data_IF_650487539662
#
_entry.id   IF_650487539662
#
_cell.length_a   1.000
_cell.length_b   1.000
_cell.length_c   1.000
_cell.angle_alpha   90.00
_cell.angle_beta   90.00
_cell.angle_gamma   90.00
#
_symmetry.space_group_name_H-M   'P 1'
#
loop_
_entity.id
_entity.type
_entity.pdbx_description
1 polymer ?
#
# COMPACT_ATOMS: atom_id res chain seq x y z
N UNK A 1 9.16 44.92 11.73
CA UNK A 1 8.96 44.25 10.66
C UNK A 1 9.13 42.84 10.87
N UNK A 2 7.83 42.82 11.18
CA UNK A 2 7.99 41.03 11.68
C UNK A 2 7.59 40.31 10.35
N UNK A 3 7.99 39.27 10.37
CA UNK A 3 7.58 38.63 8.91
C UNK A 3 6.27 38.11 8.97
N UNK A 4 5.60 38.01 8.22
CA UNK A 4 4.46 37.30 8.26
C UNK A 4 4.10 36.04 7.68
N UNK A 5 4.57 35.35 9.09
CA UNK A 5 4.32 33.63 8.10
C UNK A 5 2.99 33.35 7.42
N UNK A 6 2.92 33.12 6.26
CA UNK A 6 1.38 33.05 5.34
C UNK A 6 1.31 31.51 6.06
N UNK A 7 -0.07 31.36 6.83
CA UNK A 7 -0.38 30.21 7.20
C UNK A 7 -0.88 29.59 6.17
N UNK A 8 -1.05 28.08 5.80
CA UNK A 8 -1.22 27.76 4.89
C UNK A 8 -3.10 27.76 4.63
N UNK A 9 -3.45 28.27 3.43
CA UNK A 9 -4.51 28.02 3.55
C UNK A 9 -5.40 26.94 3.66
N UNK A 10 -6.79 27.00 4.31
CA UNK A 10 -7.37 25.43 4.64
C UNK A 10 -7.70 25.21 2.77
N UNK A 11 -7.47 23.72 2.30
CA UNK A 11 -7.79 23.30 0.98
C UNK A 11 -9.90 23.37 0.94
N UNK A 12 -10.29 24.81 0.95
CA UNK A 12 -11.75 24.32 0.94
C UNK A 12 -12.09 24.17 -0.82
N UNK A 13 -11.48 23.27 -1.82
CA UNK A 13 -12.41 22.71 -2.34
C UNK A 13 -13.59 21.67 -2.12
N UNK A 14 -14.60 22.72 -2.94
CA UNK A 14 -16.34 22.26 -3.30
C UNK A 14 -16.01 20.94 -3.75
N UNK A 15 -15.17 20.77 -4.54
CA UNK A 15 -14.83 19.14 -5.27
C UNK A 15 -14.70 17.97 -4.45
N UNK A 16 -14.89 17.81 -2.68
CA UNK A 16 -14.89 17.04 -2.01
C UNK A 16 -15.86 17.26 -1.31
N UNK A 17 -17.47 17.53 -1.81
CA UNK A 17 -18.84 17.38 -0.94
C UNK A 17 -18.85 15.53 -0.64
N UNK A 18 -18.80 15.46 0.61
CA UNK A 18 -18.72 14.09 1.12
C UNK A 18 -20.11 12.93 0.70
N UNK A 19 -20.23 12.60 -0.53
CA UNK A 19 -20.58 11.79 -0.82
C UNK A 19 -20.62 10.38 0.65
N UNK A 20 -21.77 10.28 1.68
CA UNK A 20 -22.10 9.90 2.69
C UNK A 20 -22.89 8.60 1.68
N UNK A 21 -23.27 8.26 0.51
CA UNK A 21 -23.58 7.04 0.03
C UNK A 21 -23.16 6.14 -0.32
N UNK A 22 -22.47 4.44 -0.16
CA UNK A 22 -21.75 3.74 -0.57
C UNK A 22 -20.93 3.46 0.96
N UNK A 23 -21.58 3.07 1.99
CA UNK A 23 -20.61 2.33 3.21
C UNK A 23 -20.35 0.74 2.97
N UNK A 24 -19.31 1.21 1.89
CA UNK A 24 -18.57 0.00 1.05
C UNK A 24 -17.34 0.09 0.41
N UNK A 25 -16.83 0.79 1.55
CA UNK A 25 -15.48 1.50 1.56
C UNK A 25 -14.69 -0.73 1.79
N UNK A 26 -13.86 -0.80 0.72
CA UNK A 26 -13.57 -2.35 0.42
C UNK A 26 -12.51 -2.36 1.70
N UNK A 27 -13.29 -3.07 2.97
CA UNK A 27 -12.31 -3.30 3.96
C UNK A 27 -11.11 -4.33 3.85
N UNK A 28 -9.68 -4.20 4.32
CA UNK A 28 -8.60 -4.68 4.29
C UNK A 28 -8.57 -6.34 4.42
N UNK A 29 -7.54 -7.13 3.45
CA UNK A 29 -7.56 -8.39 3.36
C UNK A 29 -7.76 -9.06 4.89
N UNK A 30 -7.75 -8.68 5.82
CA UNK A 30 -7.69 -9.27 7.80
C UNK A 30 -8.24 -8.45 7.92
N UNK A 31 -9.34 -7.36 7.21
CA UNK A 31 -10.04 -6.55 8.36
C UNK A 31 -11.39 -6.13 7.65
N UNK A 32 -12.71 -6.37 8.38
CA UNK A 32 -13.84 -5.28 7.88
C UNK A 32 -13.53 -4.53 8.77
N UNK A 33 -14.46 -3.08 7.76
CA UNK A 33 -14.30 -1.55 8.65
C UNK A 33 -15.83 -1.46 8.55
N UNK A 34 -16.16 -0.98 9.48
CA UNK A 34 -17.58 -0.61 9.73
C UNK A 34 -17.83 1.29 9.94
N UNK A 35 -18.26 2.03 9.53
CA UNK A 35 -18.81 3.02 9.79
C UNK A 35 -19.88 3.56 10.76
N UNK A 36 -20.12 4.11 11.81
CA UNK A 36 -20.96 4.02 12.85
C UNK A 36 -21.43 5.45 13.21
N UNK A 37 -22.77 6.22 12.93
CA UNK A 37 -23.00 7.73 13.16
C UNK A 37 -23.75 7.23 14.16
N UNK A 38 -22.82 7.82 15.52
CA UNK A 38 -23.55 8.00 17.20
C UNK A 38 -25.13 9.08 16.58
N UNK A 39 -25.89 9.32 17.98
CA UNK A 39 -26.76 10.29 18.50
C UNK A 39 -26.26 11.10 18.11
N UNK A 40 -25.44 11.98 18.61
CA UNK A 40 -24.96 12.83 18.11
C UNK A 40 -24.39 13.64 16.88
N UNK A 41 -24.82 12.60 16.20
CA UNK A 41 -24.29 12.85 14.80
C UNK A 41 -22.42 13.06 14.34
N UNK A 42 -21.82 12.60 15.43
CA UNK A 42 -20.61 12.22 15.23
C UNK A 42 -20.32 10.79 14.15
N UNK A 43 -19.49 10.43 13.61
CA UNK A 43 -19.18 9.48 12.86
C UNK A 43 -18.22 9.01 13.01
N UNK A 44 -18.02 7.89 14.01
CA UNK A 44 -17.11 6.80 14.36
C UNK A 44 -16.80 5.64 13.10
N UNK A 45 -15.25 5.12 13.54
CA UNK A 45 -15.15 4.13 12.76
C UNK A 45 -15.11 2.75 13.49
N UNK A 46 -15.15 1.38 12.94
CA UNK A 46 -14.82 0.40 13.93
C UNK A 46 -14.02 -0.58 13.01
N UNK A 47 -13.09 -0.88 13.10
CA UNK A 47 -12.28 -1.77 12.39
C UNK A 47 -12.23 -3.17 13.23
N UNK A 48 -13.04 -4.26 12.55
CA UNK A 48 -13.39 -5.98 12.91
C UNK A 48 -11.76 -6.67 12.50
N UNK A 49 -10.49 -6.99 13.29
CA UNK A 49 -9.85 -7.35 12.72
C UNK A 49 -9.72 -9.45 13.14
N UNK A 50 -9.19 -10.05 12.08
CA UNK A 50 -9.52 -11.44 11.97
C UNK A 50 -10.74 -11.93 11.48
N UNK A 51 -11.47 -11.15 11.15
CA UNK A 51 -13.48 -11.03 10.76
C UNK A 51 -12.96 -11.93 9.20
N UNK A 52 -12.19 -11.56 8.62
CA UNK A 52 -12.18 -12.31 7.03
C UNK A 52 -11.75 -13.58 7.07
N UNK A 53 -10.57 -13.73 7.87
CA UNK A 53 -9.53 -15.06 8.47
C UNK A 53 -10.32 -15.97 9.40
N UNK A 54 -11.67 -15.85 9.50
CA UNK A 54 -12.73 -16.51 10.90
C UNK A 54 -11.80 -16.76 11.90
N UNK A 55 -11.64 -15.38 11.97
CA UNK A 55 -10.95 -14.96 13.60
C UNK A 55 -10.03 -15.88 14.00
N UNK A 56 -9.20 -15.01 15.31
CA UNK A 56 -7.82 -15.26 15.65
C UNK A 56 -8.59 -16.95 16.97
N UNK A 57 -7.45 -17.05 17.69
CA UNK A 57 -7.50 -17.71 19.19
C UNK A 57 -8.32 -16.96 20.00
N UNK A 58 -8.73 -16.78 21.27
CA UNK A 58 -8.27 -16.03 22.30
C UNK A 58 -7.55 -15.75 22.78
N UNK A 59 -6.70 -16.34 23.08
CA UNK A 59 -5.22 -15.96 23.62
C UNK A 59 -4.40 -14.85 22.88
N UNK A 60 -4.32 -15.56 21.55
CA UNK A 60 -3.83 -14.88 20.40
C UNK A 60 -4.74 -13.62 20.19
N UNK A 61 -5.63 -13.13 20.21
CA UNK A 61 -6.48 -11.90 20.21
C UNK A 61 -5.98 -11.04 21.18
N UNK A 62 -5.94 -11.56 22.68
CA UNK A 62 -5.49 -10.96 23.50
C UNK A 62 -3.58 -10.32 23.44
N UNK A 63 -2.78 -11.46 22.79
CA UNK A 63 -1.58 -10.64 22.39
C UNK A 63 -1.66 -9.77 21.26
N UNK A 64 -2.13 -9.89 20.17
CA UNK A 64 -2.35 -9.18 18.72
C UNK A 64 -2.98 -7.61 19.35
N UNK A 65 -3.93 -8.15 20.58
CA UNK A 65 -4.82 -6.57 20.36
C UNK A 65 -3.62 -5.54 21.43
N UNK A 66 -2.57 -6.15 22.03
CA UNK A 66 -2.02 -5.72 23.38
C UNK A 66 -0.47 -4.79 22.24
N UNK A 67 -0.46 -5.98 20.69
CA UNK A 67 0.70 -5.33 19.98
C UNK A 67 -0.11 -4.17 18.78
N UNK A 68 -1.34 -3.94 18.68
CA UNK A 68 -1.89 -3.13 18.17
C UNK A 68 -1.57 -1.65 18.84
N UNK A 69 -1.55 -2.00 20.02
CA UNK A 69 -1.24 -0.51 21.11
C UNK A 69 0.23 -0.22 20.92
N UNK A 70 1.12 -1.27 21.12
CA UNK A 70 2.54 -0.99 21.15
C UNK A 70 2.82 -0.20 19.51
N UNK A 71 2.17 -0.90 18.57
CA UNK A 71 2.49 -0.32 17.61
C UNK A 71 1.91 1.43 17.03
N UNK A 72 0.83 1.68 17.19
CA UNK A 72 0.23 2.74 17.50
C UNK A 72 1.31 3.49 18.77
N UNK A 73 1.99 3.36 19.75
CA UNK A 73 2.50 4.14 20.42
C UNK A 73 4.02 4.20 19.59
N UNK A 74 4.38 3.42 19.01
CA UNK A 74 5.80 3.59 18.40
C UNK A 74 6.01 4.69 17.00
N UNK A 75 4.79 4.13 16.32
CA UNK A 75 4.03 5.29 15.64
C UNK A 75 3.97 6.88 15.73
N UNK A 76 3.28 6.74 16.97
CA UNK A 76 3.33 8.06 17.56
C UNK A 76 4.21 8.78 17.88
N UNK A 77 5.50 8.28 18.92
CA UNK A 77 6.45 8.76 19.03
C UNK A 77 7.42 8.81 17.98
N UNK A 78 7.23 8.67 16.53
CA UNK A 78 7.75 9.72 15.47
C UNK A 78 7.22 10.04 14.80
N UNK A 79 6.08 10.30 15.41
CA UNK A 79 5.20 11.83 14.58
C UNK A 79 4.06 11.32 13.67
N UNK A 80 4.04 10.31 13.26
CA UNK A 80 2.94 9.32 11.95
C UNK A 80 1.88 9.76 13.12
N UNK A 81 1.05 10.93 12.10
CA UNK A 81 -0.01 11.08 12.64
C UNK A 81 -1.35 10.11 12.13
N UNK A 82 -2.03 9.36 13.38
CA UNK A 82 -2.56 8.53 13.75
C UNK A 82 -4.32 8.82 14.25
N UNK A 83 -5.32 8.47 13.84
CA UNK A 83 -6.99 8.92 15.20
C UNK A 83 -6.34 8.08 16.43
N UNK A 84 -6.97 8.48 17.61
CA UNK A 84 -6.36 8.07 18.75
C UNK A 84 -7.60 6.57 18.54
N UNK A 85 -7.45 5.57 19.63
CA UNK A 85 -7.66 4.15 19.96
C UNK A 85 -9.05 4.47 20.55
N UNK A 86 -9.79 5.12 20.69
CA UNK A 86 -11.40 4.84 21.44
C UNK A 86 -11.55 3.67 22.37
N UNK A 87 -11.39 2.88 21.49
CA UNK A 87 -11.79 1.41 22.58
C UNK A 87 -11.26 0.52 21.72
N UNK A 88 -10.78 -0.86 22.49
CA UNK A 88 -10.39 -2.14 21.91
C UNK A 88 -11.03 -2.68 22.40
N UNK A 89 -11.93 -4.22 22.07
CA UNK A 89 -12.26 -5.31 22.52
C UNK A 89 -12.55 -6.24 21.83
N UNK A 90 -12.64 -7.43 22.86
CA UNK A 90 -12.28 -8.47 21.73
C UNK A 90 -13.69 -9.41 22.00
N UNK A 91 -14.02 -9.71 21.14
CA UNK A 91 -15.41 -10.39 20.79
C UNK A 91 -15.18 -11.64 20.79
N UNK A 92 -15.42 -12.42 21.30
CA UNK A 92 -15.41 -13.88 21.44
C UNK A 92 -16.65 -14.95 21.07
N UNK A 93 -16.59 -15.72 20.48
CA UNK A 93 -17.85 -16.41 19.64
C UNK A 93 -17.88 -18.01 20.53
N UNK A 94 -18.62 -18.06 21.53
CA UNK A 94 -18.24 -19.23 21.89
C UNK A 94 -18.62 -20.47 21.07
N UNK A 95 -19.68 -20.44 20.16
CA UNK A 95 -19.61 -21.58 19.19
C UNK A 95 -18.81 -22.08 18.52
N UNK A 96 -18.10 -20.79 18.06
CA UNK A 96 -16.86 -20.84 16.91
C UNK A 96 -15.12 -21.37 18.11
N UNK A 97 -15.30 -21.03 18.69
CA UNK A 97 -14.07 -21.01 19.74
C UNK A 97 -13.26 -19.84 19.07
N UNK A 98 -13.59 -18.75 18.33
CA UNK A 98 -13.25 -17.60 17.88
C UNK A 98 -13.40 -16.45 18.24
N UNK A 99 -12.14 -15.84 17.96
CA UNK A 99 -12.44 -14.30 19.17
C UNK A 99 -12.33 -13.36 17.30
N UNK A 100 -12.08 -11.96 17.78
CA UNK A 100 -12.33 -10.92 16.52
C UNK A 100 -11.54 -9.83 17.54
N UNK A 101 -10.71 -9.05 17.13
CA UNK A 101 -10.25 -7.56 17.62
C UNK A 101 -11.34 -6.29 17.08
N UNK A 102 -12.22 -5.83 17.80
CA UNK A 102 -12.81 -4.60 17.28
C UNK A 102 -12.02 -3.31 17.93
N UNK A 103 -11.63 -2.95 16.98
CA UNK A 103 -10.92 -1.80 17.84
C UNK A 103 -11.50 -0.46 17.17
N UNK A 104 -12.33 0.81 17.84
CA UNK A 104 -13.06 1.75 17.52
C UNK A 104 -11.97 3.10 17.20
N UNK A 105 -12.60 4.18 16.34
CA UNK A 105 -11.67 5.25 16.29
C UNK A 105 -12.53 6.36 15.91
N UNK A 106 -11.67 7.63 16.04
CA UNK A 106 -12.68 8.64 15.12
C UNK A 106 -12.77 8.27 13.76
N UNK A 107 -13.65 9.17 13.06
CA UNK A 107 -13.66 9.46 11.46
C UNK A 107 -12.74 10.04 11.04
N UNK A 108 -11.59 10.27 10.50
CA UNK A 108 -10.47 10.63 10.04
C UNK A 108 -10.72 11.24 8.51
N UNK A 109 -11.84 11.52 7.63
CA UNK A 109 -11.89 11.58 6.57
C UNK A 109 -12.14 10.62 5.66
N UNK A 110 -11.27 10.90 4.52
CA UNK A 110 -11.95 9.94 2.93
C UNK A 110 -10.64 9.09 3.06
N UNK A 111 -10.64 7.67 2.08
CA UNK A 111 -9.60 7.30 2.08
C UNK A 111 -8.75 7.80 0.87
N UNK A 112 -7.88 7.72 0.82
CA UNK A 112 -6.92 8.40 -0.25
C UNK A 112 -6.89 7.32 -1.88
N UNK A 113 -7.11 6.27 -1.86
CA UNK A 113 -7.65 5.12 -3.13
C UNK A 113 -9.66 5.89 -3.19
N UNK A 114 -9.81 6.20 -3.24
CA UNK A 114 -11.26 6.67 -3.17
C UNK A 114 -10.95 8.37 -3.63
N UNK A 115 -10.26 8.86 -3.01
CA UNK A 115 -9.36 10.22 -3.64
C UNK A 115 -8.85 10.13 -4.95
N UNK A 116 -8.07 9.25 -5.47
CA UNK A 116 -7.58 9.19 -6.34
C UNK A 116 -8.36 8.95 -7.84
N UNK A 117 -9.34 8.00 -7.26
CA UNK A 117 -10.53 7.07 -8.13
C UNK A 117 -10.86 7.77 -8.81
N UNK A 118 -11.72 9.64 -7.99
CA UNK A 118 -12.35 10.73 -8.42
C UNK A 118 -11.89 11.40 -8.92
N UNK A 119 -10.39 11.42 -9.12
CA UNK A 119 -9.70 12.46 -9.59
C UNK A 119 -9.38 12.82 -11.15
N UNK A 120 -10.42 13.97 -11.27
CA UNK A 120 -10.15 13.61 -12.92
C UNK A 120 -8.92 13.64 -13.88
N UNK A 121 -8.75 12.61 -15.32
CA UNK A 121 -7.48 12.87 -15.79
C UNK A 121 -7.10 14.09 -16.33
N UNK A 122 -5.76 14.35 -16.57
CA UNK A 122 -5.26 15.52 -17.46
C UNK A 122 -5.45 16.75 -17.15
N UNK A 123 -5.91 17.15 -15.88
CA UNK A 123 -6.27 18.86 -14.90
C UNK A 123 -5.13 19.23 -13.84
N UNK A 124 -5.21 17.98 -12.99
CA UNK A 124 -4.93 18.22 -11.48
C UNK A 124 -3.65 17.25 -11.18
N UNK A 125 -2.31 17.07 -12.05
CA UNK A 125 -1.13 16.86 -11.37
C UNK A 125 -0.55 17.74 -9.76
N UNK A 126 -1.32 18.99 -9.48
CA UNK A 126 -0.83 19.42 -7.82
C UNK A 126 -2.37 18.60 -6.98
N UNK A 127 -3.24 18.07 -7.73
CA UNK A 127 -3.54 17.44 -6.43
C UNK A 127 -3.29 16.16 -6.07
N UNK A 128 -3.14 15.47 -7.05
CA UNK A 128 -2.52 14.03 -7.15
C UNK A 128 -1.42 14.16 -6.78
N UNK A 129 -0.42 15.37 -6.75
CA UNK A 129 1.01 15.31 -6.34
C UNK A 129 0.78 15.76 -5.11
N UNK A 130 -0.04 16.90 -4.13
CA UNK A 130 -0.04 17.05 -2.91
C UNK A 130 -0.32 15.76 -2.29
N UNK A 131 -1.95 14.72 -2.52
CA UNK A 131 -2.28 13.56 -2.16
C UNK A 131 -0.70 13.10 -2.16
N UNK A 132 0.00 12.38 -2.87
CA UNK A 132 1.34 11.75 -2.90
C UNK A 132 2.21 12.20 -1.62
N UNK A 133 2.42 13.45 -2.00
CA UNK A 133 3.32 14.00 -1.10
C UNK A 133 2.92 14.38 0.11
N UNK A 134 1.48 14.48 0.55
CA UNK A 134 1.47 13.92 2.16
C UNK A 134 1.66 12.63 2.51
N UNK A 135 1.80 11.58 1.56
CA UNK A 135 1.76 10.45 1.92
C UNK A 135 3.24 10.19 1.85
N UNK A 136 3.81 10.17 0.93
CA UNK A 136 5.69 10.58 1.31
C UNK A 136 6.05 11.09 2.55
N UNK A 137 5.52 12.39 3.42
CA UNK A 137 5.63 13.09 3.99
C UNK A 137 5.37 11.48 5.84
N UNK A 138 4.43 11.00 6.07
CA UNK A 138 4.39 10.00 6.15
C UNK A 138 5.61 8.96 6.47
N UNK A 139 5.58 8.79 4.99
CA UNK A 139 6.44 7.28 4.91
C UNK A 139 7.90 7.80 5.35
N UNK A 140 8.28 9.21 5.22
CA UNK A 140 9.70 9.68 5.50
C UNK A 140 9.79 9.39 6.74
N UNK A 141 8.95 9.58 7.86
CA UNK A 141 9.08 9.61 9.57
C UNK A 141 9.32 8.21 9.46
N UNK A 142 8.97 7.40 8.80
CA UNK A 142 9.19 5.36 9.01
C UNK A 142 10.57 5.40 8.33
N UNK A 143 10.78 5.93 7.11
CA UNK A 143 12.13 5.19 5.96
C UNK A 143 12.78 6.13 6.98
N UNK A 144 13.09 7.61 7.48
CA UNK A 144 14.22 7.67 8.04
C UNK A 144 14.72 7.06 9.12
N UNK A 145 14.19 6.80 9.50
CA UNK A 145 14.63 6.08 11.33
C UNK A 145 15.10 4.31 10.60
N UNK A 146 16.23 4.13 10.43
CA UNK A 146 16.83 3.17 10.01
C UNK A 146 17.22 1.73 11.43
N UNK A 147 16.98 0.95 11.52
CA UNK A 147 17.25 -0.21 11.81
C UNK A 147 18.98 -1.14 11.19
N UNK A 148 18.93 -1.38 9.96
CA UNK A 148 20.45 -1.86 9.68
C UNK A 148 20.22 -1.71 8.10
N UNK A 149 20.97 -0.78 7.32
CA UNK A 149 21.04 -0.31 6.04
C UNK A 149 19.57 0.14 5.57
N UNK A 150 18.82 -0.51 4.42
CA UNK A 150 17.37 0.17 4.59
C UNK A 150 16.24 -0.36 5.59
N UNK A 151 16.42 -1.41 5.92
CA UNK A 151 15.83 -1.72 7.24
C UNK A 151 15.45 -0.81 8.30
N UNK A 152 14.03 -0.47 8.37
CA UNK A 152 13.17 0.48 9.28
C UNK A 152 13.34 -0.19 10.39
N UNK A 153 13.30 1.00 11.97
CA UNK A 153 12.77 0.25 12.83
C UNK A 153 11.36 0.17 13.19
N UNK A 154 10.80 0.47 12.38
CA UNK A 154 9.24 0.16 12.63
C UNK A 154 8.58 -0.18 10.71
N UNK A 155 7.99 -1.07 10.63
CA UNK A 155 7.46 -1.26 9.32
C UNK A 155 6.00 -0.66 9.05
N UNK A 156 5.65 -0.44 7.41
CA UNK A 156 4.26 0.26 7.63
C UNK A 156 3.98 -0.32 5.99
N UNK A 157 2.52 -0.23 5.85
CA UNK A 157 1.77 -1.01 5.00
C UNK A 157 1.28 0.21 3.95
N UNK A 158 2.16 0.71 3.10
CA UNK A 158 1.59 2.16 2.29
C UNK A 158 0.40 1.89 1.44
N UNK A 159 -0.50 0.84 1.76
CA UNK A 159 -1.56 0.69 0.77
C UNK A 159 -2.32 2.19 1.02
N UNK A 160 -3.55 2.72 -0.20
CA UNK A 160 -3.76 3.94 0.18
C UNK A 160 -4.83 3.82 0.60
N UNK A 161 -5.41 2.75 1.11
CA UNK A 161 -6.84 2.61 1.49
C UNK A 161 -6.15 2.59 3.03
N UNK A 162 -4.99 3.10 3.74
CA UNK A 162 -4.64 3.04 4.89
C UNK A 162 -4.71 4.46 5.46
N UNK A 163 -4.47 5.18 4.39
CA UNK A 163 -4.34 6.26 4.26
C UNK A 163 -5.86 7.47 4.15
N UNK A 164 -5.69 8.27 5.22
CA UNK A 164 -7.52 9.21 5.07
C UNK A 164 -7.15 10.95 5.25
N UNK A 165 -7.64 11.70 4.30
CA UNK A 165 -7.62 12.99 4.57
C UNK A 165 -9.05 13.57 4.74
N UNK A 166 -8.33 14.23 5.98
CA UNK A 166 -9.92 15.07 6.79
C UNK A 166 -10.23 16.20 6.23
N UNK A 167 -11.46 17.18 6.77
CA UNK A 167 -11.51 17.80 6.34
C UNK A 167 -10.81 19.20 5.97
N UNK A 168 -9.99 19.38 7.06
CA UNK A 168 -8.86 20.75 7.12
C UNK A 168 -7.50 20.01 6.11
N UNK A 169 -7.25 18.83 5.44
CA UNK A 169 -6.90 18.43 4.14
C UNK A 169 -5.53 17.73 5.01
N UNK A 170 -5.74 17.73 6.26
CA UNK A 170 -4.65 16.59 6.91
C UNK A 170 -4.68 15.33 6.72
N UNK A 171 -3.69 14.61 6.51
CA UNK A 171 -3.64 13.01 6.31
C UNK A 171 -3.31 12.61 7.54
N UNK A 172 -4.15 10.95 7.86
CA UNK A 172 -3.64 10.23 8.73
C UNK A 172 -3.51 8.59 8.26
N UNK A 173 -2.94 8.27 8.91
CA UNK A 173 -2.62 6.89 8.96
C UNK A 173 -3.34 5.56 9.79
N UNK A 174 -4.50 4.90 9.23
CA UNK A 174 -5.64 4.86 9.95
C UNK A 174 -5.31 3.22 10.26
N UNK A 175 -4.83 2.14 9.64
CA UNK A 175 -4.64 0.65 9.29
C UNK A 175 -3.55 0.03 10.07
N UNK A 176 -3.70 -0.29 11.39
CA UNK A 176 -2.81 -0.82 12.38
C UNK A 176 -2.60 -2.34 12.55
N UNK A 177 -3.24 -2.62 11.65
CA UNK A 177 -3.07 -4.39 11.49
C UNK A 177 -2.44 -4.97 9.92
N UNK A 178 -1.69 -6.51 9.85
CA UNK A 178 -1.36 -6.65 11.36
C UNK A 178 -0.20 -5.31 12.05
N UNK A 179 0.27 -5.11 12.91
CA UNK A 179 1.10 -4.70 13.52
C UNK A 179 2.67 -5.24 13.30
N UNK A 180 3.45 -3.91 12.45
CA UNK A 180 4.65 -4.22 11.96
C UNK A 180 5.30 -3.32 12.68
N UNK A 181 6.29 -3.51 13.91
CA UNK A 181 6.77 -3.10 14.96
C UNK A 181 7.83 -4.05 15.53
N UNK A 182 9.05 -4.09 15.78
CA UNK A 182 10.19 -5.38 16.18
C UNK A 182 9.81 -5.19 17.82
N UNK A 183 9.15 -6.54 17.83
CA UNK A 183 8.70 -7.37 19.38
C UNK A 183 9.99 -8.12 19.86
N UNK A 184 10.67 -7.68 20.77
CA UNK A 184 11.98 -8.15 21.25
C UNK A 184 12.81 -8.48 19.74
N UNK A 185 13.03 -7.26 19.55
CA UNK A 185 14.14 -7.20 18.42
C UNK A 185 13.71 -7.65 16.89
N UNK A 186 12.92 -8.58 17.26
CA UNK A 186 11.99 -9.40 15.91
C UNK A 186 10.82 -8.60 15.27
N UNK A 187 10.86 -7.95 13.61
CA UNK A 187 10.28 -7.94 13.18
C UNK A 187 8.97 -8.65 12.69
N UNK A 188 7.39 -8.04 13.24
CA UNK A 188 5.69 -8.27 13.33
C UNK A 188 5.98 -8.23 11.91
N UNK A 189 5.73 -9.16 11.05
CA UNK A 189 5.48 -9.00 9.50
C UNK A 189 4.05 -9.11 8.96
N UNK A 190 3.28 -10.05 9.09
CA UNK A 190 2.18 -9.97 8.76
C UNK A 190 1.21 -11.31 9.71
N UNK A 191 -0.25 -11.50 9.55
CA UNK A 191 -1.14 -12.57 10.18
C UNK A 191 -1.86 -13.09 9.24
N UNK A 192 -1.74 -14.49 9.41
CA UNK A 192 -0.91 -15.50 10.27
C UNK A 192 0.80 -15.10 9.37
N UNK A 193 1.85 -15.30 10.56
CA UNK A 193 3.31 -15.55 10.30
C UNK A 193 3.33 -16.14 8.83
N UNK A 194 4.41 -15.65 8.14
CA UNK A 194 4.92 -16.67 6.70
C UNK A 194 5.87 -17.21 7.46
N UNK A 195 5.38 -18.22 6.84
CA UNK A 195 6.60 -20.23 7.48
C UNK A 195 7.65 -19.59 6.17
N UNK A 196 7.48 -19.50 5.21
CA UNK A 196 8.47 -19.37 4.17
C UNK A 196 9.84 -18.82 4.49
N UNK A 197 11.07 -18.82 3.81
CA UNK A 197 12.02 -18.06 4.03
C UNK A 197 11.50 -16.60 2.76
N UNK A 198 11.23 -17.35 1.70
CA UNK A 198 10.39 -16.15 0.93
C UNK A 198 9.26 -15.47 1.08
N UNK A 199 8.48 -15.91 2.10
CA UNK A 199 7.12 -14.80 2.63
C UNK A 199 7.87 -13.90 3.20
N UNK A 200 8.86 -14.28 4.66
CA UNK A 200 9.28 -13.59 5.18
C UNK A 200 10.17 -12.53 4.65
N UNK A 201 11.44 -13.05 4.03
CA UNK A 201 11.84 -11.68 3.66
C UNK A 201 11.31 -10.73 2.23
N UNK A 202 10.48 -11.03 1.19
CA UNK A 202 9.32 -10.19 0.84
C UNK A 202 8.63 -9.57 1.78
N UNK A 203 7.96 -10.23 2.88
CA UNK A 203 7.20 -9.52 4.08
C UNK A 203 7.88 -8.39 4.53
N UNK A 204 9.27 -8.43 5.11
CA UNK A 204 10.38 -7.36 5.66
C UNK A 204 10.95 -6.26 4.03
N UNK A 205 10.83 -6.84 3.22
CA UNK A 205 10.83 -6.11 2.45
C UNK A 205 9.85 -4.96 1.96
N UNK A 206 8.59 -5.54 1.82
CA UNK A 206 8.00 -4.67 1.70
C UNK A 206 7.41 -3.12 2.72
N UNK A 207 7.70 -4.03 4.03
CA UNK A 207 6.91 -3.29 5.27
C UNK A 207 8.01 -2.74 5.99
N UNK A 208 9.16 -3.24 5.59
CA UNK A 208 10.31 -2.73 6.74
C UNK A 208 11.62 -2.28 5.59
N UNK A 209 11.81 -2.36 4.63
CA UNK A 209 13.03 -1.91 3.90
C UNK A 209 12.50 -0.51 3.30
N UNK A 210 12.84 0.80 2.89
CA UNK A 210 12.45 1.89 2.40
C UNK A 210 12.65 1.70 0.85
N UNK A 211 13.18 0.69 0.33
CA UNK A 211 13.13 0.32 -1.23
C UNK A 211 12.38 -0.31 -1.15
N UNK A 212 11.81 -1.20 -0.81
CA UNK A 212 10.05 -1.98 -0.63
C UNK A 212 8.90 -1.42 -0.52
N UNK A 213 9.10 -0.24 0.39
CA UNK A 213 8.01 0.51 1.03
C UNK A 213 7.75 1.38 -0.20
N UNK A 214 8.86 2.01 -1.06
CA UNK A 214 9.05 2.71 -2.11
C UNK A 214 8.15 2.44 -3.39
N UNK A 215 9.02 0.86 -3.53
CA UNK A 215 8.09 0.01 -4.46
C UNK A 215 6.18 -0.25 -4.25
N UNK A 216 6.56 -0.52 -3.21
CA UNK A 216 5.30 -0.81 -2.80
C UNK A 216 4.62 0.16 -2.59
N UNK A 217 4.41 1.73 -2.61
CA UNK A 217 3.62 2.87 -2.42
C UNK A 217 3.62 2.89 -3.79
N UNK A 218 4.49 3.17 -5.28
CA UNK A 218 4.36 3.31 -6.46
C UNK A 218 3.25 2.15 -6.79
N UNK A 219 3.23 0.99 -6.84
CA UNK A 219 2.30 -0.32 -6.95
C UNK A 219 1.31 0.29 -6.80
N UNK A 220 0.78 0.68 -5.54
CA UNK A 220 -0.42 0.82 -5.15
C UNK A 220 -1.23 2.04 -5.60
N UNK A 221 -0.38 3.14 -5.54
CA UNK A 221 -1.04 4.15 -6.40
C UNK A 221 -1.33 3.98 -7.62
N UNK A 222 -0.24 3.17 -8.51
CA UNK A 222 -0.75 2.61 -9.66
C UNK A 222 -1.37 1.94 -10.01
N UNK A 223 -1.91 1.19 -8.91
CA UNK A 223 -3.02 -0.12 -9.48
C UNK A 223 -4.35 0.58 -9.17
N UNK A 224 -4.45 1.65 -8.00
CA UNK A 224 -5.42 2.61 -7.96
C UNK A 224 -6.04 3.43 -9.75
N UNK A 225 -5.21 3.89 -10.34
CA UNK A 225 -5.14 4.91 -11.14
C UNK A 225 -3.92 4.70 -12.31
N UNK A 226 -3.62 3.38 -12.76
CA UNK A 226 -2.56 3.10 -13.79
C UNK A 226 -2.31 3.75 -14.84
N UNK A 227 -3.11 4.60 -15.43
CA UNK A 227 -2.53 5.56 -16.73
C UNK A 227 -1.42 6.72 -15.84
N UNK A 228 -1.73 6.47 -14.95
CA UNK A 228 -0.64 8.20 -13.79
C UNK A 228 0.70 7.15 -13.48
N UNK A 229 1.38 5.35 -13.69
CA UNK A 229 2.16 5.26 -13.18
C UNK A 229 3.04 6.11 -13.35
N UNK A 230 3.74 6.16 -14.38
CA UNK A 230 5.01 6.98 -14.83
C UNK A 230 5.22 8.48 -13.93
N UNK A 231 3.46 9.32 -13.21
CA UNK A 231 3.71 10.37 -12.50
C UNK A 231 3.97 9.77 -11.28
N UNK A 232 3.71 9.23 -10.36
CA UNK A 232 3.40 7.89 -9.57
C UNK A 232 4.58 8.07 -8.91
N UNK A 233 5.04 6.98 -9.93
CA UNK A 233 6.91 6.82 -10.25
C UNK A 233 8.06 7.86 -9.61
N UNK A 234 7.48 8.78 -10.46
CA UNK A 234 8.63 9.78 -10.23
C UNK A 234 8.29 10.94 -8.80
N UNK A 235 7.06 11.08 -8.86
CA UNK A 235 6.58 11.39 -7.51
C UNK A 235 6.85 10.86 -5.78
N UNK A 236 6.62 9.94 -6.06
CA UNK A 236 7.24 9.01 -4.38
C UNK A 236 8.82 8.92 -4.56
N UNK A 237 9.49 8.66 -5.71
CA UNK A 237 10.59 8.86 -5.43
C UNK A 237 11.17 10.00 -4.95
N UNK A 238 10.61 11.31 -5.75
CA UNK A 238 11.16 12.48 -5.07
C UNK A 238 10.70 13.05 -4.09
N UNK A 239 9.31 12.69 -3.29
CA UNK A 239 8.74 12.62 -2.04
C UNK A 239 9.63 11.97 -1.16
N UNK A 240 10.08 10.50 -1.35
CA UNK A 240 10.75 9.89 -0.43
C UNK A 240 12.15 9.93 -0.29
N UNK A 241 12.79 11.14 -1.14
CA UNK A 241 14.07 11.23 -1.42
C UNK A 241 15.04 12.25 0.63
N UNK A 242 14.08 12.47 0.84
CA UNK A 242 14.94 13.21 1.82
C UNK A 242 15.01 11.78 3.08
N UNK A 243 14.43 10.55 3.00
CA UNK A 243 14.44 9.69 3.81
C UNK A 243 16.18 8.48 3.30
N UNK A 244 16.57 9.19 2.42
CA UNK A 244 18.04 8.31 1.45
C UNK A 244 19.18 9.31 1.42
N UNK A 245 20.27 8.87 1.39
CA UNK A 245 21.66 10.13 1.09
C UNK A 245 21.19 10.32 -0.31
N UNK A 246 21.69 11.11 -1.13
CA UNK A 246 22.19 11.25 -2.90
C UNK A 246 22.41 10.00 -3.24
N UNK A 247 23.22 9.15 -2.94
CA UNK A 247 24.07 7.91 -2.95
C UNK A 247 23.03 7.09 -3.01
N UNK A 248 22.18 6.58 -2.09
CA UNK A 248 21.07 5.79 -2.14
C UNK A 248 20.54 6.17 -3.16
N UNK A 249 19.89 7.52 -3.02
CA UNK A 249 18.92 7.45 -3.96
C UNK A 249 19.57 7.49 -5.42
N UNK A 250 20.57 7.72 -5.72
CA UNK A 250 20.91 7.55 -7.18
C UNK A 250 20.82 6.07 -7.25
N UNK A 251 21.31 5.50 -6.58
CA UNK A 251 21.70 3.58 -6.83
C UNK A 251 20.52 3.16 -6.75
N UNK A 252 19.19 3.60 -6.55
CA UNK A 252 17.54 3.17 -6.28
C UNK A 252 17.20 3.37 -7.30
N UNK A 253 17.32 4.98 -7.63
CA UNK A 253 16.82 5.42 -9.52
C UNK A 253 17.49 4.41 -10.58
N UNK A 254 18.95 4.06 -10.64
CA UNK A 254 19.71 3.51 -11.22
C UNK A 254 18.84 1.61 -11.60
N UNK A 255 18.79 1.49 -10.23
CA UNK A 255 18.40 -0.37 -10.11
C UNK A 255 16.57 -0.36 -11.07
N UNK A 256 15.90 1.01 -10.48
CA UNK A 256 14.75 1.09 -11.16
C UNK A 256 14.54 0.89 -12.87
N UNK A 257 15.66 1.75 -12.94
CA UNK A 257 15.76 1.67 -14.15
C UNK A 257 16.08 0.37 -15.29
N UNK A 258 16.71 -0.35 -14.66
CA UNK A 258 17.03 -1.52 -15.13
C UNK A 258 15.99 -2.97 -14.87
N UNK A 259 14.97 -2.24 -14.37
CA UNK A 259 14.05 -3.14 -14.02
C UNK A 259 13.01 -4.11 -15.40
N UNK A 260 12.69 -5.13 -15.47
CA UNK A 260 12.07 -5.91 -16.32
C UNK A 260 10.81 -5.13 -16.86
N UNK A 261 10.09 -4.18 -16.04
CA UNK A 261 8.88 -3.87 -15.83
C UNK A 261 8.90 -2.42 -16.96
N UNK A 262 9.88 -2.16 -16.54
CA UNK A 262 10.53 -0.34 -17.49
C UNK A 262 10.69 -0.82 -18.71
N UNK A 263 11.58 -1.96 -19.11
CA UNK A 263 11.80 -2.47 -20.34
C UNK A 263 10.33 -2.56 -20.79
N UNK A 264 9.77 -3.47 -20.36
CA UNK A 264 8.49 -3.53 -20.91
C UNK A 264 7.13 -2.47 -21.15
N UNK A 265 7.67 -0.96 -20.37
CA UNK A 265 6.70 -0.01 -20.73
C UNK A 265 7.51 0.42 -22.05
N UNK A 266 8.41 0.38 -21.97
CA UNK A 266 9.54 0.80 -23.60
C UNK A 266 8.57 0.22 -24.01
N UNK A 267 9.24 -1.03 -24.63
CA UNK A 267 7.97 -1.87 -25.32
C UNK A 267 6.78 -1.85 -26.15
N UNK A 268 6.02 -1.60 -25.05
CA UNK A 268 4.68 -1.14 -24.93
C UNK A 268 4.55 -0.10 -26.05
N UNK A 269 5.10 1.10 -25.60
CA UNK A 269 5.29 2.07 -26.35
C UNK A 269 5.53 2.24 -27.75
N UNK A 270 6.84 1.03 -27.75
CA UNK A 270 7.34 0.98 -29.21
C UNK A 270 6.66 0.45 -30.49
N UNK A 271 5.72 -1.04 -29.62
CA UNK A 271 5.13 -1.85 -30.41
C UNK A 271 3.77 -1.50 -31.73
N UNK A 272 4.30 -1.66 -33.03
CA UNK A 272 3.26 -1.57 -34.09
C UNK A 272 3.77 -2.93 -34.56
N UNK A 273 4.86 -3.92 -34.21
CA UNK A 273 4.56 -5.00 -34.93
C UNK A 273 4.91 -6.58 -34.81
N UNK A 274 5.08 -7.18 -34.98
CA UNK A 274 5.01 -8.64 -34.20
C UNK A 274 6.77 -9.10 -33.56
N UNK A 275 7.64 -8.23 -33.91
CA UNK A 275 9.09 -8.22 -33.11
C UNK A 275 8.82 -8.46 -31.60
N UNK A 276 8.65 -6.54 -31.66
CA UNK A 276 8.39 -5.70 -30.40
C UNK A 276 6.98 -6.55 -29.48
N UNK A 277 6.08 -7.75 -29.88
CA UNK A 277 5.34 -8.89 -29.02
C UNK A 277 5.92 -9.20 -28.61
N UNK A 278 7.10 -9.96 -29.14
CA UNK A 278 7.83 -11.16 -28.64
C UNK A 278 9.08 -10.71 -27.41
N UNK A 279 9.44 -9.24 -27.77
CA UNK A 279 10.49 -8.51 -26.84
C UNK A 279 9.39 -8.43 -25.48
N UNK A 280 8.52 -8.10 -25.58
CA UNK A 280 6.75 -7.75 -24.81
C UNK A 280 6.98 -8.93 -23.68
N UNK A 281 6.33 -9.83 -24.33
CA UNK A 281 6.58 -11.41 -23.61
C UNK A 281 8.08 -11.72 -23.06
N UNK A 282 8.93 -11.82 -23.51
CA UNK A 282 10.45 -12.25 -22.68
C UNK A 282 10.17 -11.46 -21.73
N UNK A 283 10.03 -9.73 -22.10
CA UNK A 283 9.89 -9.33 -20.38
C UNK A 283 8.67 -9.27 -19.84
N UNK A 284 7.78 -9.58 -20.19
CA UNK A 284 6.94 -10.44 -18.88
C UNK A 284 7.64 -11.45 -18.07
N UNK A 285 8.00 -12.73 -18.62
CA UNK A 285 8.79 -13.64 -18.49
C UNK A 285 9.93 -12.91 -17.45
N UNK A 286 10.99 -12.39 -17.69
CA UNK A 286 11.68 -11.94 -17.13
C UNK A 286 11.51 -11.02 -15.82
N UNK A 287 10.11 -10.52 -15.76
CA UNK A 287 9.75 -10.04 -14.62
C UNK A 287 8.96 -10.97 -13.55
N UNK A 288 8.98 -12.10 -14.12
CA UNK A 288 8.81 -13.69 -12.90
C UNK A 288 9.79 -13.57 -12.25
N UNK A 289 10.94 -13.32 -12.98
CA UNK A 289 12.48 -14.03 -11.87
C UNK A 289 13.40 -12.74 -11.65
N UNK A 290 12.62 -11.71 -11.59
CA UNK A 290 13.25 -10.64 -11.13
C UNK A 290 13.76 -10.45 -9.71
N UNK A 291 14.96 -10.30 -9.76
CA UNK A 291 15.85 -10.44 -8.30
C UNK A 291 15.96 -8.46 -8.15
N UNK A 292 15.17 -8.20 -7.46
CA UNK A 292 15.31 -6.32 -7.38
C UNK A 292 15.76 -6.36 -5.72
N UNK A 293 16.82 -5.33 -5.69
CA UNK A 293 17.62 -5.16 -4.51
C UNK A 293 18.41 -6.36 -3.66
N UNK A 294 18.35 -7.61 -4.52
CA UNK A 294 18.68 -8.80 -3.94
C UNK A 294 17.71 -9.54 -3.63
N UNK A 295 16.75 -9.18 -3.56
CA UNK A 295 15.47 -9.67 -3.19
C UNK A 295 14.54 -10.39 -4.92
N UNK A 296 14.37 -11.84 -4.37
CA UNK A 296 13.47 -12.62 -5.31
C UNK A 296 12.31 -12.02 -5.16
N UNK A 297 11.80 -11.27 -6.29
CA UNK A 297 11.09 -10.10 -6.29
C UNK A 297 9.50 -11.08 -6.74
N UNK A 298 9.82 -12.29 -7.54
CA UNK A 298 8.41 -13.30 -7.59
C UNK A 298 7.49 -12.60 -8.92
N UNK A 299 6.57 -13.17 -8.00
CA UNK A 299 4.69 -12.48 -8.03
C UNK A 299 5.02 -10.93 -8.41
N UNK A 300 5.26 -10.32 -7.35
CA UNK A 300 5.12 -9.00 -7.52
C UNK A 300 6.35 -8.20 -8.65
N UNK A 301 7.25 -8.66 -9.30
CA UNK A 301 7.25 -8.76 -10.60
C UNK A 301 6.26 -8.92 -11.47
N UNK A 302 5.25 -9.66 -11.67
CA UNK A 302 4.14 -9.91 -12.58
C UNK A 302 3.25 -8.90 -11.97
N UNK A 303 3.22 -8.38 -10.69
CA UNK A 303 2.31 -6.96 -10.91
C UNK A 303 2.79 -5.62 -11.22
N UNK A 304 3.91 -5.51 -11.74
CA UNK A 304 4.63 -4.56 -11.99
C UNK A 304 4.33 -4.42 -13.54
N UNK A 305 4.59 -5.77 -14.19
CA UNK A 305 4.35 -5.87 -15.21
C UNK A 305 2.50 -5.75 -15.20
N UNK A 306 1.65 -6.39 -14.70
CA UNK A 306 0.33 -5.57 -15.00
C UNK A 306 -0.17 -5.04 -15.12
N UNK A 307 0.64 -3.96 -13.99
CA UNK A 307 0.44 -2.62 -14.03
C UNK A 307 0.98 -1.95 -14.98
N UNK A 308 1.82 -1.92 -15.81
CA UNK A 308 2.19 -1.35 -17.01
C UNK A 308 1.33 -1.76 -18.39
N UNK A 309 0.93 -2.88 -18.55
CA UNK A 309 -0.02 -3.34 -19.34
C UNK A 309 -1.56 -2.52 -19.20
N UNK A 310 -1.71 -2.02 -17.85
CA UNK A 310 -3.20 -1.31 -17.86
C UNK A 310 -2.84 0.03 -17.81
N UNK A 311 -1.67 0.51 -17.59
CA UNK A 311 -1.19 1.84 -18.22
C UNK A 311 -0.93 2.07 -19.50
N UNK A 312 -0.95 1.02 -20.53
CA UNK A 312 -0.94 1.36 -21.60
C UNK A 312 -2.50 0.87 -22.56
N UNK A 313 -3.19 0.88 -21.18
CA UNK A 313 -4.85 -0.18 -21.74
C UNK A 313 -4.93 -0.78 -22.12
N UNK A 314 -3.70 -2.14 -22.12
CA UNK A 314 -3.89 -3.57 -22.56
C UNK A 314 -4.65 -4.39 -21.67
N UNK A 315 -4.66 -3.81 -20.29
CA UNK A 315 -5.35 -4.35 -19.07
C UNK A 315 -5.98 -3.62 -18.64
N UNK A 316 -7.52 -4.12 -18.40
CA UNK A 316 -8.80 -3.27 -17.59
C UNK A 316 -8.69 -3.18 -16.30
N UNK A 317 -9.17 -1.80 -16.25
CA UNK A 317 -9.13 -1.53 -14.41
C UNK A 317 -9.89 -3.37 -13.32
N UNK A 318 -10.98 -3.67 -14.24
CA UNK A 318 -11.59 -5.05 -13.23
C UNK A 318 -10.74 -6.14 -13.12
N UNK A 319 -9.83 -6.44 -14.40
CA UNK A 319 -8.84 -7.53 -14.99
C UNK A 319 -7.79 -7.26 -14.11
N UNK A 320 -7.38 -6.07 -13.64
CA UNK A 320 -5.99 -5.89 -12.84
C UNK A 320 -6.51 -5.90 -11.53
N UNK A 321 -7.80 -5.64 -11.00
CA UNK A 321 -7.78 -5.97 -10.04
C UNK A 321 -8.20 -7.36 -9.31
N UNK A 322 -8.79 -8.17 -10.19
CA UNK A 322 -8.74 -9.61 -10.46
C UNK A 322 -7.28 -10.26 -10.38
N UNK A 323 -6.32 -10.12 -11.09
CA UNK A 323 -4.81 -10.47 -11.14
C UNK A 323 -4.43 -10.21 -9.60
N UNK A 324 -4.67 -9.21 -9.14
CA UNK A 324 -3.52 -8.36 -7.86
C UNK A 324 -4.32 -9.34 -6.94
N UNK A 325 -6.18 -9.84 -6.42
CA UNK A 325 -6.25 -10.63 -5.91
C UNK A 325 -5.96 -12.26 -6.22
N UNK A 326 -5.55 -13.07 -7.15
CA UNK A 326 -5.39 -13.84 -7.66
C UNK A 326 -3.99 -13.91 -7.17
N UNK A 327 -2.87 -13.10 -7.48
CA UNK A 327 -1.63 -13.01 -6.99
C UNK A 327 -1.23 -12.49 -5.49
N UNK A 328 -2.59 -12.39 -4.63
CA UNK A 328 -2.66 -12.18 -2.91
C UNK A 328 -1.51 -13.06 -2.63
N UNK A 329 -0.29 -12.47 -2.11
CA UNK A 329 1.06 -13.54 -1.70
C UNK A 329 1.12 -13.05 -0.45
N UNK A 330 1.09 -14.27 0.88
CA UNK A 330 1.67 -13.92 1.95
C UNK A 330 2.46 -14.46 2.45
N UNK A 331 2.74 -16.24 1.89
CA UNK A 331 3.81 -16.82 2.61
C UNK A 331 4.41 -17.48 0.95
N UNK A 332 3.31 -18.42 0.23
CA UNK A 332 3.70 -18.93 -1.62
C UNK A 332 2.69 -19.14 -2.31
N UNK A 333 2.84 -19.33 -3.16
CA UNK A 333 2.01 -19.16 -4.35
C UNK A 333 2.53 -20.44 -5.11
N UNK A 334 1.06 -21.49 -5.61
CA UNK A 334 1.67 -22.68 -6.39
C UNK A 334 2.11 -22.36 -7.57
N UNK A 335 3.40 -22.85 -8.57
CA UNK A 335 3.80 -22.84 -9.30
C UNK A 335 2.82 -22.80 -10.40
N UNK A 336 1.78 -23.45 -10.65
CA UNK A 336 0.60 -23.38 -11.78
C UNK A 336 0.20 -22.26 -11.28
N UNK A 337 -0.50 -21.50 -10.31
CA UNK A 337 -0.58 -20.04 -10.23
C UNK A 337 0.21 -19.00 -10.75
N UNK A 338 1.30 -19.22 -10.82
CA UNK A 338 2.32 -18.55 -11.08
C UNK A 338 1.88 -18.69 -13.09
N UNK A 339 2.23 -19.58 -13.44
CA UNK A 339 2.31 -20.31 -14.76
C UNK A 339 1.08 -19.22 -15.35
N UNK A 340 -0.50 -19.47 -14.83
CA UNK A 340 -1.46 -18.84 -15.25
C UNK A 340 -1.40 -17.63 -15.08
N UNK A 341 -1.06 -16.94 -14.13
CA UNK A 341 -1.15 -15.22 -14.04
C UNK A 341 0.22 -14.78 -15.32
N UNK A 342 1.35 -15.20 -15.32
CA UNK A 342 2.20 -15.65 -16.23
C UNK A 342 1.57 -15.44 -17.81
N UNK A 343 0.77 -16.26 -17.80
CA UNK A 343 -0.43 -16.73 -19.47
C UNK A 343 -1.10 -15.58 -19.71
N UNK A 344 -1.84 -15.12 -18.31
CA UNK A 344 -2.63 -13.85 -18.48
C UNK A 344 -1.96 -12.88 -18.96
N UNK A 345 -0.64 -12.04 -18.54
CA UNK A 345 -0.62 -11.33 -18.88
C UNK A 345 0.66 -11.11 -20.63
N UNK A 346 0.63 -12.43 -20.67
CA UNK A 346 1.26 -12.86 -22.22
C UNK A 346 -0.08 -12.30 -23.29
N UNK A 347 -1.05 -12.78 -22.95
CA UNK A 347 -2.44 -12.59 -23.52
C UNK A 347 -2.44 -11.41 -24.10
N UNK A 348 -2.69 -10.40 -22.83
CA UNK A 348 -2.83 -8.99 -22.81
C UNK A 348 -1.71 -8.18 -23.96
N UNK A 349 -0.71 -8.97 -24.25
CA UNK A 349 0.55 -8.54 -25.14
C UNK A 349 -0.23 -8.60 -26.54
N UNK A 350 -0.56 -10.18 -26.68
CA UNK A 350 -1.17 -10.67 -28.00
C UNK A 350 -1.95 -9.86 -28.89
N UNK A 351 -2.89 -9.55 -27.67
CA UNK A 351 -4.06 -8.41 -28.63
C UNK A 351 -3.66 -6.98 -28.88
#
# INVERSE_FOLDING_TARGET
MEDQLQRPQPFEDAHFSPVAEIFGLRGGVNSEIRYVRLPSGLLTVTARYGAKKKGFLRAEANTWSEDIVAYQEELLRRGVPLPPIEGIIIEFDQASQKAVIAKTSPWTGHDVSHLIQHTPLGNDDKILGGIVGQMCAILVMVCAERHRGYETEIGIDSRCSNFTIDASGKMWFVDLFPPRYRKAGAPLLEWPTPLTEEGRGLGLFKHYDARGITLTTIAQLSRVLPAQKSFFEERVLDGLAPAFSPAELAAMRMELSRAPWRQLRDLLGATQDTSGRKDAVEAIFACRDAVVFGVPYGVYGLREAALELAAAGRFSAPALEEFFRDSHFEDSLPSSVIDDLTHRLRRAVEV
#
